data_IF_191724609430
#
_entry.id   IF_191724609430
#
_cell.length_a   1.000
_cell.length_b   1.000
_cell.length_c   1.000
_cell.angle_alpha   90.00
_cell.angle_beta   90.00
_cell.angle_gamma   90.00
#
_symmetry.space_group_name_H-M   'P 1'
#
loop_
_entity.id
_entity.type
_entity.pdbx_description
1 polymer ?
#
# COMPACT_ATOMS: atom_id res chain seq x y z
N UNK A 1 3.38 25.48 -1.76
CA UNK A 1 2.37 25.28 -2.55
C UNK A 1 2.36 23.82 -2.51
N UNK A 2 1.25 23.50 -2.68
CA UNK A 2 0.76 22.21 -3.60
C UNK A 2 1.37 22.52 -4.72
N UNK A 3 1.86 20.68 -5.04
CA UNK A 3 1.59 20.95 -6.62
C UNK A 3 0.64 21.30 -7.17
N UNK A 4 1.08 22.25 -8.64
CA UNK A 4 0.21 23.04 -9.10
C UNK A 4 -0.47 22.28 -9.85
N UNK A 5 -1.17 20.91 -9.29
CA UNK A 5 -1.86 20.03 -10.30
C UNK A 5 -3.23 20.41 -10.34
N UNK A 6 -3.78 20.88 -9.96
CA UNK A 6 -5.63 21.33 -10.00
C UNK A 6 -5.02 22.42 -10.80
N UNK A 7 -4.27 23.65 -11.14
CA UNK A 7 -4.35 24.51 -12.57
C UNK A 7 -3.66 23.93 -13.56
N UNK A 8 -3.15 22.69 -13.67
CA UNK A 8 -3.05 21.82 -15.12
C UNK A 8 -3.63 21.32 -14.90
N UNK A 9 -4.76 20.85 -14.50
CA UNK A 9 -5.93 19.66 -14.64
C UNK A 9 -7.00 20.39 -15.42
N UNK A 10 -7.00 21.63 -14.27
CA UNK A 10 -8.22 22.60 -15.40
C UNK A 10 -7.92 23.26 -16.33
N UNK A 11 -6.82 22.43 -17.09
CA UNK A 11 -7.06 23.01 -18.84
C UNK A 11 -7.61 21.96 -19.37
N UNK A 12 -8.01 20.76 -19.17
CA UNK A 12 -8.02 19.76 -19.79
C UNK A 12 -9.23 18.70 -19.27
N UNK A 13 -10.47 19.86 -18.79
CA UNK A 13 -11.83 19.25 -18.25
C UNK A 13 -12.36 18.10 -18.97
N UNK A 14 -12.89 16.75 -19.06
CA UNK A 14 -13.73 15.98 -20.29
C UNK A 14 -14.32 15.57 -19.43
N UNK A 15 -15.44 15.15 -19.48
CA UNK A 15 -16.90 14.68 -19.10
C UNK A 15 -16.39 13.72 -18.60
N UNK A 16 -17.22 12.96 -17.45
CA UNK A 16 -16.93 11.94 -16.92
C UNK A 16 -17.26 10.76 -17.49
N UNK A 17 -17.01 9.94 -18.17
CA UNK A 17 -17.42 8.55 -18.35
C UNK A 17 -17.58 7.50 -17.76
N UNK A 18 -18.99 6.62 -18.12
CA UNK A 18 -19.76 6.12 -17.77
C UNK A 18 -19.79 6.41 -15.72
N UNK A 19 -20.70 7.35 -15.27
CA UNK A 19 -20.63 7.62 -14.36
C UNK A 19 -21.16 7.17 -13.59
N UNK A 20 -22.17 6.07 -13.73
CA UNK A 20 -22.99 5.21 -13.03
C UNK A 20 -21.84 3.94 -12.49
N UNK A 21 -21.13 3.04 -13.36
CA UNK A 21 -20.36 2.00 -12.92
C UNK A 21 -19.61 2.21 -11.82
N UNK A 22 -20.66 1.59 -10.35
CA UNK A 22 -19.75 1.77 -8.67
C UNK A 22 -18.27 0.70 -9.39
N UNK A 23 -17.76 1.60 -8.74
CA UNK A 23 -15.77 1.37 -8.24
C UNK A 23 -15.28 1.51 -6.96
N UNK A 24 -14.89 0.19 -7.03
CA UNK A 24 -13.95 -0.08 -5.62
C UNK A 24 -12.95 0.50 -5.97
N UNK A 25 -12.14 1.48 -5.55
CA UNK A 25 -10.66 2.06 -5.50
C UNK A 25 -10.03 1.45 -4.76
N UNK A 26 -9.19 -0.26 -5.56
CA UNK A 26 -8.18 -1.02 -4.70
C UNK A 26 -7.09 -0.26 -3.88
N UNK A 27 -6.16 1.31 -4.29
CA UNK A 27 -5.27 1.68 -3.77
C UNK A 27 -5.23 2.85 -4.12
N UNK A 28 -4.65 3.40 -2.51
CA UNK A 28 -4.70 4.59 -2.18
C UNK A 28 -3.81 5.02 -1.25
N UNK A 29 -3.09 6.33 -0.68
CA UNK A 29 -2.63 6.58 0.44
C UNK A 29 -2.87 7.28 1.22
N UNK A 30 -2.67 7.64 2.28
CA UNK A 30 -2.63 9.20 3.28
C UNK A 30 -1.59 9.56 3.65
N UNK A 31 -1.31 10.50 3.31
CA UNK A 31 0.00 11.25 3.60
C UNK A 31 0.17 12.67 3.84
N UNK A 32 1.31 12.87 5.08
CA UNK A 32 1.23 14.60 5.06
C UNK A 32 2.90 14.30 5.62
N UNK A 33 3.42 14.42 4.78
CA UNK A 33 5.43 14.34 4.51
C UNK A 33 5.79 16.01 4.78
N UNK A 34 6.34 16.19 5.84
CA UNK A 34 6.70 17.41 6.24
C UNK A 34 7.96 17.49 6.24
N UNK A 35 8.74 16.58 4.86
CA UNK A 35 10.24 16.41 4.74
C UNK A 35 11.11 17.39 3.84
N UNK A 36 12.58 18.01 4.33
CA UNK A 36 13.19 18.61 3.18
C UNK A 36 13.32 18.06 2.00
N UNK A 37 12.81 16.70 1.59
CA UNK A 37 12.65 15.99 -0.16
C UNK A 37 11.74 16.39 -0.47
N UNK A 38 10.61 16.24 0.20
CA UNK A 38 9.04 16.54 0.04
C UNK A 38 8.32 17.42 0.74
N UNK A 39 9.05 18.78 0.56
CA UNK A 39 7.88 19.81 1.27
C UNK A 39 6.58 20.03 1.24
N UNK A 40 6.15 19.49 2.61
CA UNK A 40 4.39 20.06 2.41
C UNK A 40 3.57 19.03 1.54
N UNK A 41 3.86 17.54 1.34
CA UNK A 41 2.94 16.94 0.58
C UNK A 41 2.01 16.03 1.51
N UNK A 42 0.99 16.80 1.17
CA UNK A 42 0.02 16.39 1.79
C UNK A 42 -1.57 15.84 0.81
N UNK A 43 -2.20 14.58 1.31
CA UNK A 43 -2.86 14.14 0.66
C UNK A 43 -3.67 13.46 1.94
N UNK A 44 -5.13 13.90 2.18
CA UNK A 44 -5.83 13.49 3.64
C UNK A 44 -7.09 13.18 3.13
N UNK A 45 -7.79 12.82 3.89
CA UNK A 45 -9.23 12.63 3.29
C UNK A 45 -10.12 13.62 2.56
N UNK A 46 -9.59 14.88 3.34
CA UNK A 46 -10.17 16.18 2.22
C UNK A 46 -9.73 15.95 0.88
N UNK A 47 -8.85 15.73 0.51
CA UNK A 47 -8.29 15.88 -0.44
C UNK A 47 -8.98 14.51 -1.16
N UNK A 48 -8.93 13.41 -1.00
CA UNK A 48 -9.72 12.20 -1.30
C UNK A 48 -11.00 12.45 -1.47
N UNK A 49 -11.58 12.82 -0.92
CA UNK A 49 -13.22 13.25 -0.80
C UNK A 49 -13.46 14.23 -1.81
N UNK A 50 -12.81 15.07 -2.13
CA UNK A 50 -12.65 15.97 -3.55
C UNK A 50 -12.53 14.89 -5.04
N UNK A 51 -11.42 13.81 -4.84
CA UNK A 51 -11.46 13.49 -5.72
C UNK A 51 -12.61 11.95 -5.87
N UNK A 52 -12.60 11.33 -4.99
CA UNK A 52 -13.65 10.63 -5.47
C UNK A 52 -14.98 10.98 -5.37
N UNK A 53 -15.43 12.30 -5.36
CA UNK A 53 -16.86 13.23 -5.90
C UNK A 53 -16.92 13.67 -6.47
N UNK A 54 -15.41 13.29 -7.55
CA UNK A 54 -15.29 14.58 -8.64
C UNK A 54 -16.23 13.83 -10.00
N UNK A 55 -17.37 12.75 -9.86
CA UNK A 55 -18.19 12.57 -10.80
C UNK A 55 -17.94 11.29 -11.42
N UNK A 56 -17.23 10.36 -11.13
CA UNK A 56 -17.35 8.61 -10.78
C UNK A 56 -17.66 8.17 -9.77
N UNK A 57 -18.41 7.28 -10.15
CA UNK A 57 -19.64 6.30 -8.57
C UNK A 57 -18.41 5.53 -8.03
N UNK A 58 -17.25 6.37 -7.36
CA UNK A 58 -16.29 5.58 -6.18
C UNK A 58 -17.40 5.22 -4.95
N UNK A 59 -17.45 4.13 -4.80
CA UNK A 59 -17.94 3.56 -3.73
C UNK A 59 -17.62 3.30 -2.73
N UNK A 60 -16.27 2.50 -2.59
CA UNK A 60 -15.50 2.42 -1.85
C UNK A 60 -13.66 2.33 -2.41
N UNK A 61 -12.94 2.66 -1.06
CA UNK A 61 -11.41 2.97 -1.60
C UNK A 61 -10.61 1.67 -0.08
N UNK A 62 -9.33 1.24 -1.12
CA UNK A 62 -8.82 0.24 -0.15
C UNK A 62 -7.04 1.55 0.48
N UNK A 63 -6.99 1.42 1.46
CA UNK A 63 -5.57 1.98 2.32
C UNK A 63 -4.89 1.22 1.79
N UNK A 64 -3.90 1.71 1.62
CA UNK A 64 -2.27 0.76 1.33
C UNK A 64 -1.28 1.37 2.35
N UNK A 65 -0.45 0.78 2.66
CA UNK A 65 0.63 1.44 3.78
C UNK A 65 1.42 2.67 3.14
N UNK A 66 1.79 3.39 3.54
CA UNK A 66 2.50 4.73 2.71
C UNK A 66 3.53 4.98 3.86
N UNK A 67 3.82 4.75 4.56
CA UNK A 67 5.21 4.39 5.82
C UNK A 67 4.73 5.78 6.80
N UNK A 68 3.50 6.54 6.88
CA UNK A 68 2.69 7.30 7.71
C UNK A 68 2.26 7.54 8.91
N UNK A 69 2.35 8.66 9.73
CA UNK A 69 2.27 8.31 10.72
C UNK A 69 2.82 7.00 11.67
N UNK A 70 3.80 6.62 11.77
CA UNK A 70 4.50 5.68 12.68
C UNK A 70 4.39 6.36 14.08
N UNK A 71 4.48 5.09 15.03
CA UNK A 71 4.82 5.50 16.21
C UNK A 71 6.05 5.86 16.36
N UNK A 72 6.37 6.75 17.40
CA UNK A 72 7.42 7.11 17.66
C UNK A 72 8.43 6.64 18.50
N UNK A 73 7.89 5.94 19.18
CA UNK A 73 8.16 4.94 20.23
C UNK A 73 8.02 3.69 20.47
N UNK A 74 8.43 2.94 21.26
CA UNK A 74 8.35 1.67 21.60
C UNK A 74 9.10 0.72 20.63
N UNK A 75 8.90 -0.81 20.71
CA UNK A 75 9.30 -1.81 19.56
C UNK A 75 9.48 -0.80 18.07
N UNK A 76 10.58 -1.82 17.46
CA UNK A 76 10.90 -0.58 16.03
C UNK A 76 9.55 -1.54 14.99
N UNK A 77 9.28 -2.95 15.12
CA UNK A 77 8.57 -3.57 14.70
C UNK A 77 6.66 -3.34 14.76
N UNK A 78 6.67 -2.61 16.25
CA UNK A 78 5.24 -2.23 16.50
C UNK A 78 5.00 -0.90 16.20
N UNK A 79 6.03 0.23 15.32
CA UNK A 79 5.52 1.17 15.09
C UNK A 79 4.98 1.51 14.29
N UNK A 80 4.83 0.49 12.87
CA UNK A 80 3.75 0.67 11.82
C UNK A 80 2.08 0.75 12.40
N UNK A 81 1.74 0.03 13.95
CA UNK A 81 0.69 0.03 14.14
C UNK A 81 -0.16 1.61 14.36
N UNK A 82 1.31 2.58 14.34
CA UNK A 82 0.39 3.86 14.40
C UNK A 82 -0.18 4.41 13.50
N UNK A 83 0.18 4.01 12.06
CA UNK A 83 -0.49 4.01 10.59
C UNK A 83 -1.88 3.83 10.61
N UNK A 84 -2.24 2.39 10.71
CA UNK A 84 -3.34 1.80 11.27
C UNK A 84 -4.23 2.09 12.07
N UNK A 85 -3.70 2.95 13.57
CA UNK A 85 -4.65 3.54 13.93
C UNK A 85 -5.18 4.86 13.57
N UNK A 86 -3.95 5.84 12.77
CA UNK A 86 -4.39 6.59 12.08
C UNK A 86 -5.62 6.88 11.01
N UNK A 87 -5.61 5.79 10.18
CA UNK A 87 -6.28 5.48 8.87
C UNK A 87 -7.22 4.89 9.49
N UNK A 88 -7.55 4.30 10.08
CA UNK A 88 -9.16 3.95 11.14
C UNK A 88 -9.55 5.12 11.37
N UNK A 89 -9.05 6.35 12.23
CA UNK A 89 -9.97 7.48 12.16
C UNK A 89 -10.17 8.20 11.17
N UNK A 90 -9.92 8.57 10.05
CA UNK A 90 -9.95 8.93 8.97
C UNK A 90 -11.39 8.06 8.05
N UNK A 91 -11.24 6.97 8.12
CA UNK A 91 -11.97 5.53 7.48
C UNK A 91 -13.32 5.95 8.55
N UNK A 92 -13.42 6.09 10.16
CA UNK A 92 -14.50 6.87 10.39
C UNK A 92 -14.89 7.71 10.01
N UNK A 93 -13.96 8.71 10.58
CA UNK A 93 -14.80 10.41 10.10
C UNK A 93 -15.50 10.19 8.65
N UNK A 94 -14.84 9.60 7.96
CA UNK A 94 -15.36 9.11 6.14
C UNK A 94 -16.52 8.50 6.12
N UNK A 95 -16.88 7.62 7.12
CA UNK A 95 -18.21 6.47 7.25
C UNK A 95 -19.40 7.76 8.29
N UNK A 96 -19.09 8.43 8.70
CA UNK A 96 -19.96 9.93 9.59
C UNK A 96 -21.13 10.27 7.99
N UNK A 97 -20.28 9.76 6.84
CA UNK A 97 -21.34 10.76 5.37
C UNK A 97 -21.24 12.10 5.37
N UNK A 98 -20.16 12.41 6.13
CA UNK A 98 -20.37 14.22 5.85
C UNK A 98 -19.16 14.17 4.80
N UNK A 99 -18.42 13.50 4.19
CA UNK A 99 -17.70 13.76 3.04
C UNK A 99 -18.22 13.12 1.90
N UNK A 100 -19.37 12.99 1.63
CA UNK A 100 -19.58 12.19 0.95
C UNK A 100 -20.21 10.99 1.06
N UNK A 101 -20.65 10.22 -0.26
CA UNK A 101 -21.53 8.75 -0.61
C UNK A 101 -20.55 7.83 0.07
N UNK A 102 -19.64 8.12 -0.47
CA UNK A 102 -17.89 6.96 -0.90
C UNK A 102 -17.40 6.66 0.52
N UNK A 103 -16.55 5.95 0.45
CA UNK A 103 -16.40 5.23 1.81
C UNK A 103 -15.02 4.90 1.67
N UNK A 104 -14.22 6.04 2.02
CA UNK A 104 -12.59 6.33 2.26
C UNK A 104 -12.22 5.12 3.41
N UNK A 105 -11.12 4.36 2.85
CA UNK A 105 -10.45 3.54 3.51
C UNK A 105 -11.23 2.05 4.26
N UNK A 106 -12.37 1.57 3.42
CA UNK A 106 -13.35 0.86 3.47
C UNK A 106 -12.40 -1.03 4.03
N UNK A 107 -10.90 -1.06 3.28
CA UNK A 107 -10.62 -1.97 4.01
C UNK A 107 -8.86 -1.28 4.13
N UNK A 108 -8.33 -1.62 4.64
CA UNK A 108 -6.77 -1.06 5.17
C UNK A 108 -5.64 -2.19 5.18
N UNK A 109 -4.40 -1.73 4.49
CA UNK A 109 -3.09 -3.08 3.83
C UNK A 109 -2.31 -2.15 4.85
N UNK A 110 -2.09 -2.40 6.28
CA UNK A 110 -0.37 -1.98 6.83
C UNK A 110 0.48 -2.50 6.44
N UNK A 111 1.67 -2.20 7.05
CA UNK A 111 2.87 -2.62 7.33
C UNK A 111 3.19 -3.45 8.54
N UNK A 112 3.62 -4.66 8.14
CA UNK A 112 4.44 -6.04 8.75
C UNK A 112 5.87 -6.10 8.35
N UNK A 113 6.85 -6.72 8.72
CA UNK A 113 7.98 -6.98 8.73
C UNK A 113 8.02 -8.50 8.76
N UNK A 114 7.97 -9.31 7.53
CA UNK A 114 7.78 -10.60 7.85
C UNK A 114 9.21 -11.06 7.49
N UNK A 115 9.84 -10.62 7.87
CA UNK A 115 11.31 -11.10 7.83
C UNK A 115 11.51 -11.40 9.53
N UNK A 116 10.56 -11.08 10.36
CA UNK A 116 10.56 -11.71 11.87
C UNK A 116 9.98 -13.17 11.85
N UNK A 117 9.57 -13.71 10.69
CA UNK A 117 9.33 -15.09 10.68
C UNK A 117 7.93 -15.42 11.57
N UNK A 118 8.10 -16.52 12.18
CA UNK A 118 6.92 -16.40 13.41
C UNK A 118 6.39 -15.61 14.10
N UNK A 119 7.40 -14.80 14.57
CA UNK A 119 7.21 -13.79 15.55
C UNK A 119 7.21 -12.16 15.33
N UNK A 120 6.53 -12.29 13.85
CA UNK A 120 5.82 -11.18 13.04
C UNK A 120 4.02 -11.56 13.32
N UNK A 121 3.76 -12.14 14.44
CA UNK A 121 1.98 -13.11 14.83
C UNK A 121 1.36 -11.68 15.92
N UNK A 122 2.25 -11.16 17.11
CA UNK A 122 1.88 -9.88 17.69
C UNK A 122 2.11 -9.01 17.30
N UNK A 123 2.16 -8.60 15.94
CA UNK A 123 2.47 -7.30 15.48
C UNK A 123 1.16 -7.27 14.47
N UNK A 124 0.67 -8.40 13.80
CA UNK A 124 -0.05 -8.68 13.21
C UNK A 124 -1.61 -8.38 14.30
N UNK A 125 -1.83 -8.94 15.14
CA UNK A 125 -2.74 -9.06 16.79
C UNK A 125 -2.52 -7.65 16.79
N UNK A 126 -1.62 -6.89 17.03
CA UNK A 126 -1.34 -5.55 17.42
C UNK A 126 -2.48 -4.52 16.06
N UNK A 127 -2.06 -5.08 14.92
CA UNK A 127 -2.76 -4.11 13.93
C UNK A 127 -4.23 -4.73 13.55
N UNK A 128 -4.10 -5.90 13.62
CA UNK A 128 -5.83 -6.10 14.10
C UNK A 128 -6.60 -5.41 14.81
N UNK A 129 -6.25 -5.02 16.11
CA UNK A 129 -6.47 -4.49 17.34
C UNK A 129 -6.88 -2.87 16.82
N UNK A 130 -5.86 -2.63 15.94
CA UNK A 130 -6.20 -1.14 16.15
C UNK A 130 -6.93 -1.02 14.24
N UNK A 131 -7.37 -1.94 13.81
CA UNK A 131 -8.39 -1.81 13.15
C UNK A 131 -9.53 -2.85 12.86
N UNK A 132 -10.52 -3.57 13.87
CA UNK A 132 -10.60 -4.71 14.31
C UNK A 132 -11.33 -4.70 12.46
N UNK A 133 -12.36 -3.75 12.23
CA UNK A 133 -13.58 -3.92 11.26
C UNK A 133 -13.06 -3.79 9.77
N UNK A 134 -11.56 -3.11 9.12
CA UNK A 134 -11.46 -2.78 8.02
C UNK A 134 -9.88 -3.40 7.85
N UNK A 135 -9.03 -3.66 8.95
CA UNK A 135 -7.45 -4.55 8.75
C UNK A 135 -7.72 -5.92 7.87
N UNK A 136 -6.99 -5.90 6.62
CA UNK A 136 -7.45 -6.84 5.30
C UNK A 136 -5.46 -8.04 5.24
N UNK A 137 -5.04 -7.03 5.49
CA UNK A 137 -3.35 -7.60 5.00
C UNK A 137 -2.66 -6.54 5.15
N UNK A 138 -1.39 -7.01 4.91
CA UNK A 138 0.19 -6.12 4.71
C UNK A 138 0.76 -6.13 3.33
N UNK A 139 1.37 -5.10 3.10
CA UNK A 139 2.34 -4.51 2.66
C UNK A 139 3.80 -4.61 2.11
N UNK A 140 4.23 -5.87 2.40
CA UNK A 140 5.73 -5.65 2.29
C UNK A 140 6.60 -5.86 0.97
N UNK A 141 7.34 -4.49 1.05
CA UNK A 141 7.67 -4.23 -0.59
C UNK A 141 8.94 -4.94 -0.56
N UNK A 142 9.14 -5.52 -1.49
CA UNK A 142 10.57 -6.63 -2.02
C UNK A 142 11.49 -6.24 -3.26
N UNK A 143 10.90 -4.62 -3.20
CA UNK A 143 11.71 -4.40 -5.08
C UNK A 143 13.68 -4.11 -4.44
N UNK A 144 14.62 -5.05 -5.66
CA UNK A 144 15.53 -5.02 -5.47
C UNK A 144 16.01 -5.28 -6.81
N UNK A 145 16.88 -4.75 -7.41
CA UNK A 145 17.67 -4.96 -8.17
C UNK A 145 19.33 -4.51 -8.46
N UNK A 146 19.91 -5.03 -8.79
CA UNK A 146 21.42 -5.18 -8.52
C UNK A 146 21.76 -4.13 -9.35
N UNK A 147 21.40 -3.65 -10.26
CA UNK A 147 21.97 -2.06 -11.24
C UNK A 147 21.81 -1.13 -10.78
N UNK A 148 22.93 0.13 -10.81
CA UNK A 148 23.24 1.20 -10.02
C UNK A 148 21.84 2.33 -10.20
N UNK A 149 21.61 2.35 -11.54
CA UNK A 149 20.66 2.55 -12.52
C UNK A 149 18.82 2.47 -11.97
N UNK A 150 18.81 1.21 -11.15
CA UNK A 150 17.62 1.16 -10.68
C UNK A 150 17.23 1.53 -9.45
N UNK A 151 16.71 2.48 -8.61
CA UNK A 151 16.21 3.11 -7.19
C UNK A 151 15.22 2.04 -6.48
N UNK A 152 16.67 1.20 -5.96
CA UNK A 152 15.37 0.29 -4.88
C UNK A 152 14.78 1.13 -3.61
N UNK A 153 13.66 1.18 -3.81
CA UNK A 153 12.63 1.54 -2.86
C UNK A 153 12.10 0.65 -1.96
N UNK A 154 12.44 -0.92 -1.81
CA UNK A 154 12.50 -0.99 -0.58
C UNK A 154 13.05 -0.83 0.80
N UNK A 155 12.83 -0.88 2.34
CA UNK A 155 13.42 -0.88 3.25
C UNK A 155 14.54 -1.67 3.48
N UNK A 156 14.15 -2.84 2.98
CA UNK A 156 15.40 -4.08 3.44
C UNK A 156 16.03 -4.25 2.46
N UNK A 157 16.21 -3.95 0.96
CA UNK A 157 17.49 -4.09 0.03
C UNK A 157 17.93 -5.50 -0.35
N UNK A 158 16.59 -6.08 0.03
CA UNK A 158 17.56 -8.03 0.02
C UNK A 158 17.29 -8.56 -1.20
N UNK A 159 18.45 -8.95 -1.40
CA UNK A 159 18.18 -10.33 -2.77
C UNK A 159 17.66 -11.40 -2.60
N UNK A 160 16.79 -11.95 -2.97
CA UNK A 160 16.26 -12.84 -2.98
C UNK A 160 15.39 -13.58 -1.85
N UNK A 161 14.83 -11.96 -1.38
CA UNK A 161 13.85 -12.09 0.12
C UNK A 161 12.57 -12.80 -0.25
N UNK A 162 11.74 -12.77 -1.16
CA UNK A 162 10.61 -14.14 -1.09
C UNK A 162 11.25 -15.51 -1.19
N UNK A 163 12.22 -15.93 -0.96
CA UNK A 163 12.96 -17.57 -1.28
C UNK A 163 13.50 -17.78 0.87
N UNK A 164 13.60 -16.39 1.57
CA UNK A 164 14.34 -16.65 2.74
C UNK A 164 13.23 -17.23 3.47
N UNK A 165 13.80 -18.15 4.47
CA UNK A 165 12.36 -18.89 5.31
C UNK A 165 11.50 -18.17 6.00
N UNK A 166 12.43 -17.16 6.49
CA UNK A 166 11.79 -16.47 7.77
C UNK A 166 10.74 -15.87 7.13
N UNK A 167 10.81 -15.11 6.00
CA UNK A 167 10.32 -14.22 4.70
C UNK A 167 8.92 -15.36 4.42
N UNK A 168 9.09 -16.34 4.38
CA UNK A 168 7.59 -17.44 3.82
C UNK A 168 7.14 -17.73 5.71
N UNK A 169 8.16 -17.90 6.61
CA UNK A 169 7.48 -18.30 7.89
C UNK A 169 6.24 -16.93 7.88
N UNK A 170 6.95 -15.64 7.93
CA UNK A 170 5.88 -14.70 8.48
C UNK A 170 4.88 -14.86 7.11
N UNK A 171 4.88 -15.47 5.79
CA UNK A 171 3.84 -15.53 4.92
C UNK A 171 3.12 -16.17 5.49
N UNK A 172 3.31 -17.12 5.95
CA UNK A 172 2.00 -18.27 6.62
C UNK A 172 1.38 -18.20 7.63
N UNK A 173 1.95 -17.03 8.19
CA UNK A 173 1.48 -16.42 9.80
C UNK A 173 0.40 -15.40 8.98
N UNK A 174 0.09 -14.80 7.84
CA UNK A 174 -0.99 -14.32 7.15
C UNK A 174 -1.84 -15.14 6.95
N UNK A 175 -1.34 -15.99 6.26
CA UNK A 175 -2.26 -17.01 5.52
C UNK A 175 -3.61 -17.71 6.73
N UNK A 176 -2.25 -18.28 8.00
CA UNK A 176 -3.16 -18.38 8.79
C UNK A 176 -4.44 -17.57 9.35
N UNK A 177 -3.62 -15.88 9.38
CA UNK A 177 -4.82 -15.04 10.01
C UNK A 177 -5.84 -14.55 9.43
N UNK A 178 -5.50 -15.64 7.93
CA UNK A 178 -6.88 -14.65 6.74
C UNK A 178 -6.46 -13.53 6.30
N UNK A 179 -5.26 -13.36 5.91
CA UNK A 179 -4.71 -11.85 5.52
C UNK A 179 -3.97 -11.91 4.23
N UNK A 180 -3.96 -11.11 3.38
CA UNK A 180 -3.56 -10.67 2.47
C UNK A 180 -1.95 -10.06 2.65
N UNK A 181 -1.53 -10.74 1.86
CA UNK A 181 0.07 -10.09 1.36
C UNK A 181 0.15 -9.33 0.08
N UNK A 182 -0.03 -8.09 0.28
CA UNK A 182 0.10 -6.80 -1.32
C UNK A 182 2.25 -7.37 -1.22
N UNK A 183 2.25 -7.40 -2.41
CA UNK A 183 3.78 -7.16 -3.26
C UNK A 183 3.80 -6.25 -3.69
N UNK A 184 5.01 -5.51 -3.61
CA UNK A 184 5.50 -4.39 -4.58
C UNK A 184 7.00 -4.90 -5.08
N UNK A 185 7.27 -5.18 -6.29
CA UNK A 185 8.28 -5.75 -7.03
C UNK A 185 8.93 -5.45 -8.16
N UNK A 186 10.12 -5.61 -8.79
CA UNK A 186 10.38 -5.17 -10.29
C UNK A 186 9.79 -6.13 -11.06
N UNK A 187 9.92 -5.88 -11.74
CA UNK A 187 9.30 -7.13 -13.17
C UNK A 187 9.97 -8.43 -13.20
N UNK A 188 11.76 -8.61 -13.25
CA UNK A 188 12.78 -9.19 -13.08
C UNK A 188 12.44 -10.20 -11.91
N UNK A 189 11.67 -10.12 -10.94
CA UNK A 189 11.55 -10.55 -9.95
C UNK A 189 10.50 -11.30 -9.96
N UNK A 190 9.37 -11.22 -10.36
CA UNK A 190 8.26 -12.34 -11.13
C UNK A 190 8.06 -13.73 -10.48
N UNK A 191 9.76 -14.44 -11.12
CA UNK A 191 9.64 -15.75 -11.39
C UNK A 191 10.10 -16.55 -9.56
N UNK A 192 10.89 -15.25 -8.66
CA UNK A 192 10.76 -15.29 -7.17
C UNK A 192 9.19 -15.26 -6.58
N UNK A 193 8.44 -14.86 -7.23
CA UNK A 193 6.94 -14.18 -6.59
C UNK A 193 6.40 -15.79 -6.95
N UNK A 194 6.84 -16.01 -8.36
CA UNK A 194 5.71 -17.25 -8.51
C UNK A 194 5.82 -18.95 -7.73
N UNK A 195 7.58 -18.60 -7.43
CA UNK A 195 8.20 -19.76 -6.32
C UNK A 195 7.22 -19.15 -4.73
N UNK A 196 7.09 -18.02 -4.63
CA UNK A 196 6.55 -18.10 -3.14
C UNK A 196 5.36 -18.12 -2.96
N UNK A 197 4.28 -18.05 -4.25
CA UNK A 197 3.63 -18.64 -4.18
C UNK A 197 2.88 -19.91 -4.32
N UNK A 198 3.66 -20.85 -4.56
CA UNK A 198 3.83 -22.03 -4.52
C UNK A 198 4.34 -22.60 -3.26
N UNK A 199 5.47 -22.06 -2.93
CA UNK A 199 6.29 -22.30 -1.14
C UNK A 199 5.17 -22.06 -0.09
N UNK A 200 3.69 -21.34 -0.55
CA UNK A 200 2.78 -20.65 0.44
C UNK A 200 1.45 -20.62 -0.34
N UNK A 201 0.99 -21.55 -0.69
CA UNK A 201 -0.37 -21.50 -1.59
C UNK A 201 -1.81 -20.66 -1.05
N UNK A 202 -1.60 -20.71 0.49
CA UNK A 202 -2.77 -20.48 1.20
C UNK A 202 -2.63 -18.96 1.28
N UNK A 203 -1.69 -18.26 0.81
CA UNK A 203 -1.74 -16.84 1.22
C UNK A 203 -2.32 -16.16 0.09
N UNK A 204 -3.17 -15.15 0.32
CA UNK A 204 -3.51 -14.40 -0.95
C UNK A 204 -2.71 -13.15 -1.16
N UNK A 205 -1.89 -13.14 -2.03
CA UNK A 205 -1.12 -12.76 -2.98
C UNK A 205 -1.74 -11.54 -3.42
N UNK A 206 -1.65 -10.25 -3.22
CA UNK A 206 -1.88 -9.20 -4.40
C UNK A 206 -0.84 -8.19 -4.93
N UNK A 207 -0.75 -8.58 -6.24
CA UNK A 207 0.30 -8.02 -7.07
C UNK A 207 0.07 -6.65 -7.37
N UNK A 208 0.79 -5.30 -6.33
CA UNK A 208 1.01 -4.34 -7.09
C UNK A 208 2.12 -3.97 -8.18
N UNK A 209 1.42 -2.63 -8.72
CA UNK A 209 2.03 -1.66 -9.59
C UNK A 209 2.45 -2.83 -11.14
N UNK A 210 1.29 -4.07 -10.92
CA UNK A 210 0.99 -4.67 -12.49
C UNK A 210 2.76 -5.48 -12.52
N UNK A 211 3.54 -5.58 -11.14
CA UNK A 211 4.52 -5.97 -10.92
C UNK A 211 5.56 -5.15 -11.58
N UNK A 212 5.92 -4.05 -11.37
CA UNK A 212 6.65 -2.67 -11.06
C UNK A 212 7.88 -2.78 -13.02
N UNK A 213 7.05 -2.92 -13.32
CA UNK A 213 7.46 -2.90 -14.98
C UNK A 213 8.74 -1.81 -15.03
N UNK A 214 9.87 -2.42 -15.24
CA UNK A 214 11.57 -1.28 -15.10
C UNK A 214 11.63 -0.90 -16.64
N UNK A 215 12.15 0.60 -16.77
CA UNK A 215 12.53 1.23 -17.83
C UNK A 215 13.86 1.75 -17.90
N UNK A 216 14.28 1.71 -16.95
CA UNK A 216 15.85 2.35 -16.74
C UNK A 216 17.31 1.39 -16.69
N UNK A 217 18.40 1.77 -16.76
CA UNK A 217 19.22 1.27 -17.15
C UNK A 217 19.62 0.11 -18.31
N UNK A 218 19.61 -1.06 -17.66
CA UNK A 218 19.70 -2.48 -19.07
C UNK A 218 18.10 -3.37 -19.06
N UNK A 219 17.35 -1.83 -18.68
CA UNK A 219 15.66 -2.52 -19.28
C UNK A 219 14.85 -1.39 -20.03
N UNK A 220 16.18 -0.23 -20.60
CA UNK A 220 15.62 0.91 -21.22
C UNK A 220 15.31 0.00 -22.49
N UNK A 221 14.70 0.40 -23.14
CA UNK A 221 13.93 -0.02 -25.19
C UNK A 221 13.77 -1.25 -25.09
N UNK A 222 13.07 -2.10 -24.01
CA UNK A 222 13.41 -3.00 -24.13
C UNK A 222 11.13 -3.13 -24.12
N UNK A 223 10.77 -3.90 -25.00
CA UNK A 223 9.47 -4.05 -25.27
C UNK A 223 8.98 -5.39 -25.32
N UNK A 224 9.86 -6.64 -24.86
CA UNK A 224 9.65 -7.53 -24.60
C UNK A 224 8.91 -7.99 -22.52
#
# INVERSE_FOLDING_TARGET
MPFGGNDWLAQTQEPTLEPEIPICDPYHHFRDFRTARIPYHRYLLHELADDINAGHNVRSTVFVEARSMYRRGGPEEMRPVGEVEFVQGLAAASASGLYGPGRAAAAIVGHANLNLGDDVEPVLEALQAASPNRFRGVRHSVTWDPHAEVENNSVYKIQGQMADDNYRAGARVLARKGLSLDIWLFSPQLPELADLAKAVPDVKIILNHIGGLLRVGPYANRDD
#
